data_IF_159634541469
#
_entry.id   IF_159634541469
#
_cell.length_a   1.000
_cell.length_b   1.000
_cell.length_c   1.000
_cell.angle_alpha   90.00
_cell.angle_beta   90.00
_cell.angle_gamma   90.00
#
_symmetry.space_group_name_H-M   'P 1'
#
loop_
_entity.id
_entity.type
_entity.pdbx_description
1 polymer ?
#
# COMPACT_ATOMS: atom_id res chain seq x y z
N UNK A 1 -79.26 16.47 -7.55
CA UNK A 1 -77.83 15.56 -7.01
C UNK A 1 -75.78 16.67 -7.79
N UNK A 2 -75.78 16.99 -6.67
CA UNK A 2 -74.46 17.87 -6.35
C UNK A 2 -73.69 17.17 -5.69
N UNK A 3 -72.24 16.59 -6.25
CA UNK A 3 -71.41 16.05 -6.10
C UNK A 3 -70.20 17.33 -5.70
N UNK A 4 -69.26 17.83 -4.75
CA UNK A 4 -68.37 18.31 -4.86
C UNK A 4 -67.25 17.56 -4.24
N UNK A 5 -66.10 17.95 -5.67
CA UNK A 5 -64.48 16.48 -4.73
C UNK A 5 -64.06 17.48 -4.06
N UNK A 6 -63.52 16.63 -2.81
CA UNK A 6 -62.55 16.89 -2.08
C UNK A 6 -61.02 17.70 -2.15
N UNK A 7 -60.40 18.81 -1.81
CA UNK A 7 -59.13 18.73 -2.17
C UNK A 7 -58.20 18.24 -1.03
N UNK A 8 -57.17 17.54 -1.65
CA UNK A 8 -55.88 17.30 -1.06
C UNK A 8 -54.67 17.82 -1.03
N UNK A 9 -53.96 18.27 0.38
CA UNK A 9 -53.64 19.50 0.59
C UNK A 9 -51.89 18.47 0.33
N UNK A 10 -51.16 18.53 -0.30
CA UNK A 10 -49.81 18.15 -0.88
C UNK A 10 -48.88 19.32 0.70
N UNK A 11 -48.63 18.78 1.58
CA UNK A 11 -47.34 19.44 2.15
C UNK A 11 -46.02 19.51 1.89
N UNK A 12 -45.46 20.50 1.40
CA UNK A 12 -44.20 19.80 0.89
C UNK A 12 -43.07 19.66 1.76
N UNK A 13 -42.54 18.78 2.11
CA UNK A 13 -41.49 18.26 2.78
C UNK A 13 -39.96 19.57 2.77
N UNK A 14 -39.71 20.07 3.71
CA UNK A 14 -38.28 20.48 3.95
C UNK A 14 -37.03 20.03 3.45
N UNK A 15 -36.55 21.07 2.26
CA UNK A 15 -34.79 19.99 1.91
C UNK A 15 -34.18 20.54 2.78
N UNK A 16 -33.96 19.68 3.71
CA UNK A 16 -32.57 19.79 4.94
C UNK A 16 -31.31 20.44 3.64
N UNK A 17 -30.78 21.57 4.21
CA UNK A 17 -29.54 22.22 3.72
C UNK A 17 -28.46 21.66 4.04
N UNK A 18 -27.87 20.39 2.99
CA UNK A 18 -26.31 20.30 3.45
C UNK A 18 -25.46 21.42 3.20
N UNK A 19 -25.49 22.12 4.84
CA UNK A 19 -24.22 22.92 4.76
C UNK A 19 -23.92 22.81 6.09
N UNK A 20 -22.52 21.79 6.63
CA UNK A 20 -22.21 21.62 7.88
C UNK A 20 -21.78 20.52 8.14
N UNK A 21 -20.39 19.83 7.23
CA UNK A 21 -19.63 18.83 7.54
C UNK A 21 -18.49 19.50 7.58
N UNK A 22 -18.10 19.67 9.27
CA UNK A 22 -16.42 20.14 9.82
C UNK A 22 -15.76 19.41 9.18
N UNK A 23 -14.63 19.96 8.84
CA UNK A 23 -13.28 19.59 7.67
C UNK A 23 -12.16 18.66 8.49
N UNK A 24 -13.11 17.69 9.65
CA UNK A 24 -12.14 17.30 10.90
C UNK A 24 -12.54 15.90 10.77
N UNK A 25 -13.24 15.49 9.47
CA UNK A 25 -13.43 13.64 9.57
C UNK A 25 -12.91 12.88 8.31
N UNK A 26 -12.17 13.60 7.77
CA UNK A 26 -11.65 13.03 5.94
C UNK A 26 -10.41 12.19 6.77
N UNK A 27 -10.37 11.28 7.48
CA UNK A 27 -9.57 10.46 8.38
C UNK A 27 -10.11 9.11 8.33
N UNK A 28 -11.08 8.79 7.56
CA UNK A 28 -11.98 7.38 7.74
C UNK A 28 -12.14 7.12 6.66
N UNK A 29 -11.86 7.36 5.34
CA UNK A 29 -11.98 7.08 4.17
C UNK A 29 -10.90 6.45 3.61
N UNK A 30 -10.08 5.44 4.20
CA UNK A 30 -8.97 5.28 3.35
C UNK A 30 -9.04 3.30 4.13
N UNK A 31 -9.88 2.50 5.06
CA UNK A 31 -9.85 1.26 5.53
C UNK A 31 -11.10 0.69 4.86
N UNK A 32 -11.52 1.02 3.45
CA UNK A 32 -12.29 0.22 2.86
C UNK A 32 -11.62 -1.22 2.24
N UNK A 33 -11.87 -2.22 3.02
CA UNK A 33 -11.09 -3.59 2.79
C UNK A 33 -9.74 -3.94 2.01
N UNK A 34 -8.77 -3.69 2.75
CA UNK A 34 -7.54 -4.83 2.46
C UNK A 34 -8.33 -5.79 3.00
N UNK A 35 -8.19 -7.50 2.16
CA UNK A 35 -7.89 -8.37 2.28
C UNK A 35 -7.06 -8.69 3.61
N UNK A 36 -7.34 -9.68 4.44
CA UNK A 36 -6.41 -10.31 5.14
C UNK A 36 -5.00 -10.83 4.76
N UNK A 37 -4.66 -9.35 4.23
CA UNK A 37 -3.38 -9.45 3.36
C UNK A 37 -1.79 -10.52 3.83
N UNK A 38 -1.58 -10.06 5.07
CA UNK A 38 -1.00 -11.19 5.54
C UNK A 38 -1.43 -10.70 7.32
N UNK A 39 -1.22 -11.90 8.21
CA UNK A 39 -1.41 -11.43 9.69
C UNK A 39 0.02 -10.87 9.94
N UNK A 40 0.73 -9.77 10.86
CA UNK A 40 1.26 -9.82 11.40
C UNK A 40 2.14 -11.15 13.03
N UNK A 41 2.63 -10.83 12.69
CA UNK A 41 3.48 -11.63 13.64
C UNK A 41 3.44 -13.17 12.93
N UNK A 42 2.96 -13.84 11.31
CA UNK A 42 2.84 -15.28 10.75
C UNK A 42 4.61 -15.00 10.22
N UNK A 43 4.96 -16.48 10.31
CA UNK A 43 5.59 -17.23 9.33
C UNK A 43 5.41 -16.99 7.49
N UNK A 44 6.29 -16.75 6.80
CA UNK A 44 6.01 -16.67 5.43
C UNK A 44 7.75 -16.84 4.51
N UNK A 45 7.16 -17.95 3.86
CA UNK A 45 5.98 -18.87 3.31
C UNK A 45 5.70 -19.79 4.17
N UNK A 46 4.50 -20.53 4.01
CA UNK A 46 3.61 -20.42 3.52
C UNK A 46 2.68 -19.07 3.15
N UNK A 47 2.10 -18.55 2.10
CA UNK A 47 1.26 -17.69 1.78
C UNK A 47 -0.13 -18.12 2.07
N UNK A 48 -0.87 -16.98 3.12
CA UNK A 48 -2.04 -17.27 3.31
C UNK A 48 -3.00 -17.49 1.57
N UNK A 49 -4.06 -18.13 1.96
CA UNK A 49 -4.82 -18.66 0.37
C UNK A 49 -5.37 -17.10 -0.36
N UNK A 50 -5.43 -18.12 -1.51
CA UNK A 50 -5.23 -16.75 -2.86
C UNK A 50 -4.13 -15.67 -2.54
N UNK A 51 -3.11 -15.60 -2.21
CA UNK A 51 -2.01 -14.91 -2.18
C UNK A 51 -0.73 -15.73 -2.33
N UNK A 52 0.26 -15.21 -3.35
CA UNK A 52 1.44 -15.58 -3.24
C UNK A 52 2.37 -14.06 -2.74
N UNK A 53 3.93 -14.57 -3.06
CA UNK A 53 5.09 -13.41 -3.31
C UNK A 53 5.99 -13.46 -4.45
N UNK A 54 5.94 -12.75 -5.42
CA UNK A 54 6.69 -13.27 -6.66
C UNK A 54 8.03 -12.39 -6.73
N UNK A 55 8.15 -10.91 -5.68
CA UNK A 55 9.32 -10.49 -5.79
C UNK A 55 9.39 -10.11 -3.89
N UNK A 56 11.13 -9.41 -4.17
CA UNK A 56 10.92 -9.23 -2.53
C UNK A 56 12.44 -8.17 -2.70
N UNK A 57 13.04 -7.59 -1.63
CA UNK A 57 14.00 -6.97 -1.55
C UNK A 57 14.75 -7.00 -0.30
N UNK A 58 16.18 -6.84 -0.30
CA UNK A 58 16.51 -6.57 1.18
C UNK A 58 16.21 -5.17 1.84
N UNK A 59 16.38 -4.77 3.10
CA UNK A 59 16.18 -3.37 3.53
C UNK A 59 17.14 -3.28 4.36
N UNK A 60 18.18 -2.45 3.62
CA UNK A 60 19.82 -2.54 4.93
C UNK A 60 20.75 -1.97 3.91
N UNK A 61 21.79 -1.42 4.34
CA UNK A 61 23.16 -1.11 4.12
C UNK A 61 23.64 -2.28 2.54
N UNK A 62 23.77 -2.25 1.34
CA UNK A 62 24.48 -3.29 0.98
C UNK A 62 25.87 -3.79 1.21
N UNK A 63 26.34 -5.04 1.57
CA UNK A 63 27.49 -5.35 2.13
C UNK A 63 27.50 -5.55 3.23
N UNK A 64 26.25 -5.23 4.11
CA UNK A 64 26.94 -4.68 5.60
C UNK A 64 25.91 -5.94 6.47
N UNK A 65 26.28 -6.43 7.52
CA UNK A 65 25.67 -7.63 8.66
C UNK A 65 24.24 -7.55 8.34
N UNK A 66 23.74 -6.23 8.79
CA UNK A 66 22.59 -6.06 8.69
C UNK A 66 21.71 -5.88 7.23
N UNK A 67 22.54 -6.42 5.94
CA UNK A 67 21.65 -5.57 5.30
C UNK A 67 20.46 -6.46 4.52
N UNK A 68 19.97 -7.81 5.17
CA UNK A 68 18.70 -8.94 4.92
C UNK A 68 18.18 -8.86 6.87
N UNK A 69 18.60 -7.87 7.21
CA UNK A 69 18.06 -7.86 8.79
C UNK A 69 16.66 -8.20 9.09
N UNK A 70 16.56 -7.31 7.78
CA UNK A 70 14.42 -6.37 7.30
C UNK A 70 13.92 -7.09 5.66
N UNK A 71 13.46 -7.64 5.45
CA UNK A 71 13.09 -7.60 3.82
C UNK A 71 11.83 -7.04 4.05
N UNK A 72 11.52 -7.02 2.49
CA UNK A 72 10.13 -6.15 1.87
C UNK A 72 9.70 -7.49 0.76
N UNK A 73 8.83 -7.99 0.88
CA UNK A 73 8.20 -9.31 -0.14
C UNK A 73 6.69 -8.05 -0.55
N UNK A 74 6.27 -8.63 -1.74
CA UNK A 74 5.39 -8.30 -2.15
C UNK A 74 4.08 -9.06 -2.44
N UNK A 75 3.01 -8.99 -2.46
CA UNK A 75 1.55 -9.65 -1.99
C UNK A 75 0.84 -9.33 -3.61
N UNK A 76 1.07 -10.66 -4.32
CA UNK A 76 -0.20 -10.99 -5.80
C UNK A 76 -1.00 -11.61 -5.15
N UNK A 77 -2.42 -11.70 -6.13
CA UNK A 77 -2.82 -12.58 -6.09
C UNK A 77 -2.38 -13.81 -6.96
N UNK A 78 -2.70 -15.05 -6.24
CA UNK A 78 -2.05 -16.55 -6.42
C UNK A 78 -2.71 -16.30 -8.21
N UNK A 79 -3.64 -15.99 -8.63
CA UNK A 79 -4.57 -16.58 -10.05
C UNK A 79 -3.22 -15.87 -10.89
N UNK A 80 -2.20 -14.67 -10.65
CA UNK A 80 -1.84 -13.54 -11.10
C UNK A 80 -2.43 -12.15 -11.41
N UNK A 81 -1.58 -11.01 -11.11
CA UNK A 81 -2.34 -9.83 -11.73
C UNK A 81 -1.18 -9.48 -10.92
N UNK A 82 -1.45 -7.97 -10.61
CA UNK A 82 -0.64 -6.88 -9.92
C UNK A 82 -0.60 -7.17 -8.38
N UNK A 83 0.56 -6.25 -7.98
CA UNK A 83 0.56 -7.12 -6.17
C UNK A 83 -1.06 -5.85 -5.81
N UNK A 84 -0.68 -6.31 -4.76
CA UNK A 84 -2.13 -5.82 -4.22
C UNK A 84 -1.60 -5.49 -2.65
N UNK A 85 -0.91 -5.96 -2.52
CA UNK A 85 -0.14 -5.56 -0.80
C UNK A 85 1.82 -5.51 -0.77
N UNK A 86 2.03 -4.91 0.14
CA UNK A 86 3.32 -5.44 0.37
C UNK A 86 3.74 -5.49 2.36
N UNK A 87 4.30 -6.88 2.47
CA UNK A 87 4.65 -6.91 3.59
C UNK A 87 5.96 -6.83 4.11
N UNK A 88 6.33 -6.17 5.33
CA UNK A 88 8.35 -6.12 5.75
C UNK A 88 7.81 -7.31 6.67
N UNK A 89 9.71 -8.22 6.77
CA UNK A 89 9.55 -8.77 7.48
C UNK A 89 10.65 -9.12 8.03
N UNK A 90 11.00 -9.81 9.26
CA UNK A 90 12.47 -9.96 9.49
C UNK A 90 12.36 -11.85 9.36
N UNK A 91 14.09 -12.13 8.97
CA UNK A 91 14.28 -13.15 8.86
C UNK A 91 14.05 -14.43 10.24
N UNK A 92 13.50 -15.48 9.82
CA UNK A 92 13.24 -15.87 11.20
C UNK A 92 13.96 -17.14 11.34
N UNK A 93 14.23 -17.96 9.95
CA UNK A 93 14.97 -19.55 9.83
C UNK A 93 15.67 -19.12 8.18
N UNK A 94 15.84 -20.50 7.82
CA UNK A 94 15.72 -20.74 6.57
C UNK A 94 14.75 -22.42 6.90
N UNK A 95 13.85 -22.96 5.50
CA UNK A 95 13.21 -24.00 5.50
C UNK A 95 14.36 -24.94 5.41
N UNK A 96 13.97 -26.27 5.24
CA UNK A 96 14.90 -27.59 5.07
C UNK A 96 15.55 -27.19 3.52
N UNK A 97 15.02 -26.70 2.50
CA UNK A 97 16.18 -26.23 1.43
C UNK A 97 16.72 -24.74 1.37
N UNK A 98 16.69 -24.69 2.29
CA UNK A 98 17.39 -23.10 2.52
C UNK A 98 16.65 -21.93 2.04
N UNK A 99 15.73 -22.18 1.88
CA UNK A 99 14.84 -20.78 1.86
C UNK A 99 14.31 -20.07 2.81
N UNK A 100 14.57 -18.75 2.89
CA UNK A 100 14.16 -17.58 4.05
C UNK A 100 12.77 -17.62 4.43
N UNK A 101 12.81 -18.29 5.87
CA UNK A 101 11.35 -17.95 6.51
C UNK A 101 11.62 -16.68 7.04
N UNK A 102 10.23 -15.59 6.92
CA UNK A 102 10.08 -14.53 7.38
C UNK A 102 9.03 -13.97 7.91
N UNK A 103 9.03 -13.56 9.59
CA UNK A 103 8.09 -13.14 10.59
C UNK A 103 7.52 -11.67 10.11
N UNK A 104 6.60 -11.59 9.65
CA UNK A 104 6.06 -10.71 9.34
C UNK A 104 5.73 -9.56 10.24
N UNK A 105 6.34 -8.26 9.85
CA UNK A 105 6.58 -7.06 11.17
C UNK A 105 5.32 -6.11 10.49
N UNK A 106 5.02 -5.73 9.20
CA UNK A 106 4.08 -4.96 9.07
C UNK A 106 3.63 -5.37 7.23
N UNK A 107 2.23 -4.75 7.31
CA UNK A 107 1.76 -4.67 6.08
C UNK A 107 0.55 -3.68 5.60
N UNK A 108 1.16 -3.38 4.43
CA UNK A 108 -0.17 -2.35 3.48
C UNK A 108 -0.44 -2.36 2.40
N UNK A 109 -1.77 -2.21 2.32
CA UNK A 109 -2.44 -2.91 1.05
C UNK A 109 -1.64 -1.56 -0.10
N UNK A 110 -1.75 -1.95 -1.17
CA UNK A 110 -1.26 -1.31 -2.57
C UNK A 110 -2.16 -0.66 -3.23
N UNK A 111 -2.12 0.34 -3.72
CA UNK A 111 -3.40 0.66 -4.69
C UNK A 111 -3.84 0.17 -5.72
N UNK A 112 -4.74 0.09 -6.36
CA UNK A 112 -4.44 -0.65 -7.59
C UNK A 112 -3.65 -0.30 -8.85
N UNK A 113 -2.84 -0.82 -9.32
CA UNK A 113 -1.74 0.02 -10.52
C UNK A 113 -2.08 0.07 -11.58
N UNK A 114 -2.53 1.45 -12.42
CA UNK A 114 -2.90 1.40 -14.00
C UNK A 114 -1.48 0.22 -14.63
N UNK A 115 -2.41 0.03 -15.44
CA UNK A 115 -1.19 -0.65 -17.01
C UNK A 115 -0.05 0.31 -17.41
N UNK A 116 0.28 1.33 -17.41
CA UNK A 116 1.29 2.33 -17.49
C UNK A 116 1.85 2.38 -16.20
N UNK A 117 1.97 2.15 -14.77
CA UNK A 117 2.47 1.98 -13.91
C UNK A 117 3.43 0.88 -13.07
N UNK A 118 4.33 0.98 -12.47
CA UNK A 118 4.70 -0.78 -12.03
C UNK A 118 5.24 -0.05 -9.92
N UNK A 119 4.80 -0.94 -9.31
CA UNK A 119 5.46 -0.88 -7.88
C UNK A 119 6.72 -1.03 -7.91
N UNK A 120 7.83 0.21 -7.41
CA UNK A 120 9.02 -0.20 -7.28
C UNK A 120 9.36 0.10 -5.79
N UNK A 121 9.91 -0.43 -4.76
CA UNK A 121 10.53 -0.87 -3.76
C UNK A 121 11.95 -1.25 -3.18
N UNK A 122 12.59 -1.08 -4.44
CA UNK A 122 14.19 -1.58 -4.32
C UNK A 122 15.39 -0.12 -4.73
N UNK A 123 14.36 0.47 -5.40
CA UNK A 123 15.79 1.50 -6.04
C UNK A 123 14.85 2.97 -5.98
N UNK A 124 14.12 3.10 -5.13
CA UNK A 124 13.86 4.45 -4.33
C UNK A 124 15.01 4.61 -3.00
N UNK A 125 15.00 6.09 -3.17
CA UNK A 125 15.88 6.41 -1.93
C UNK A 125 15.22 8.28 -1.42
N UNK A 126 15.36 8.41 -0.55
CA UNK A 126 15.13 9.61 0.25
C UNK A 126 16.16 9.99 1.60
N UNK A 127 16.26 11.89 1.57
CA UNK A 127 17.25 12.04 2.73
C UNK A 127 16.64 11.65 3.94
N UNK A 128 15.54 11.49 4.07
CA UNK A 128 15.16 11.01 5.30
C UNK A 128 15.77 9.84 6.39
N UNK A 129 16.29 9.63 6.58
CA UNK A 129 17.52 8.91 7.82
C UNK A 129 16.58 8.25 8.36
N UNK A 130 16.83 6.73 8.00
CA UNK A 130 16.05 5.34 8.65
C UNK A 130 14.49 4.73 8.09
N UNK A 131 14.60 5.84 7.00
CA UNK A 131 13.05 5.62 5.91
C UNK A 131 13.86 4.72 4.49
N UNK A 132 12.93 3.72 4.52
CA UNK A 132 12.94 2.82 3.15
C UNK A 132 12.16 3.51 2.26
N UNK A 133 12.07 3.87 1.07
CA UNK A 133 10.52 4.04 0.20
C UNK A 133 10.21 3.60 -0.65
N UNK A 134 8.76 3.32 -0.89
CA UNK A 134 7.92 2.46 -1.57
C UNK A 134 7.29 3.62 -2.88
N UNK A 135 7.23 3.22 -3.96
CA UNK A 135 6.44 4.27 -4.57
C UNK A 135 5.83 3.40 -5.91
N UNK A 136 4.03 4.05 -6.31
CA UNK A 136 3.97 3.38 -7.40
C UNK A 136 4.31 4.52 -8.70
N UNK A 137 4.75 3.74 -9.66
CA UNK A 137 5.92 4.98 -10.83
C UNK A 137 5.59 4.52 -12.29
N UNK A 138 5.30 5.80 -13.06
CA UNK A 138 5.29 5.76 -14.16
C UNK A 138 6.23 4.69 -15.32
N UNK A 139 5.83 4.02 -15.77
CA UNK A 139 6.58 2.73 -16.96
C UNK A 139 7.57 3.96 -17.46
N UNK A 140 8.72 3.86 -17.87
CA UNK A 140 9.39 4.62 -19.26
C UNK A 140 10.25 5.57 -18.27
N UNK A 141 9.63 6.30 -17.54
CA UNK A 141 10.41 7.64 -17.19
C UNK A 141 12.09 7.14 -16.59
N UNK A 142 12.77 7.70 -16.93
CA UNK A 142 14.27 8.21 -16.24
C UNK A 142 13.74 9.21 -14.86
N UNK A 143 14.76 9.27 -13.93
CA UNK A 143 14.40 9.84 -12.83
C UNK A 143 13.27 10.91 -12.68
N UNK A 144 12.21 9.96 -11.42
CA UNK A 144 10.86 10.54 -11.22
C UNK A 144 10.63 11.84 -10.03
N UNK A 145 10.05 12.97 -11.15
CA UNK A 145 9.71 13.83 -10.51
C UNK A 145 8.28 13.58 -9.36
N UNK A 146 7.72 14.67 -8.29
CA UNK A 146 6.66 14.39 -7.20
C UNK A 146 5.49 13.73 -8.38
N UNK A 147 5.36 14.20 -9.28
CA UNK A 147 4.24 14.01 -10.28
C UNK A 147 4.05 12.97 -10.76
N UNK A 148 4.91 12.45 -10.85
CA UNK A 148 4.82 10.89 -11.29
C UNK A 148 5.02 9.79 -10.33
N UNK A 149 4.43 10.13 -9.25
CA UNK A 149 4.21 9.05 -7.79
C UNK A 149 2.83 9.13 -7.87
N UNK A 150 2.08 8.23 -8.09
CA UNK A 150 0.36 7.78 -7.80
C UNK A 150 0.50 7.19 -6.46
N UNK A 151 1.35 7.15 -5.57
CA UNK A 151 1.31 6.62 -4.11
C UNK A 151 2.45 6.43 -3.90
N UNK A 152 2.84 6.44 -2.38
CA UNK A 152 4.29 6.77 -1.76
C UNK A 152 4.13 6.70 -0.27
N UNK A 153 4.91 5.09 0.29
CA UNK A 153 5.15 4.72 1.09
C UNK A 153 6.62 4.68 1.88
N UNK A 154 7.09 4.81 3.15
CA UNK A 154 8.19 4.16 3.99
C UNK A 154 8.26 3.04 4.80
N UNK A 155 8.86 2.00 4.26
CA UNK A 155 9.40 0.99 5.71
C UNK A 155 10.26 2.39 6.54
N UNK A 156 9.39 2.78 7.60
CA UNK A 156 10.49 2.87 9.24
C UNK A 156 11.20 1.67 9.72
N UNK A 157 12.70 2.02 9.07
CA UNK A 157 13.45 1.00 9.76
C UNK A 157 13.59 0.90 11.36
N UNK A 158 13.35 1.58 12.09
CA UNK A 158 12.94 1.49 13.31
C UNK A 158 12.15 0.98 13.88
N UNK A 159 10.70 1.24 13.83
CA UNK A 159 9.54 0.28 14.22
C UNK A 159 9.80 -0.71 13.38
N UNK A 160 9.69 -0.64 12.05
CA UNK A 160 9.87 -1.73 11.42
C UNK A 160 7.94 -1.89 10.85
N UNK A 161 7.56 -0.37 10.59
CA UNK A 161 6.31 -0.22 10.21
C UNK A 161 6.04 0.81 8.84
N UNK A 162 5.06 0.64 8.38
CA UNK A 162 4.93 1.47 7.10
C UNK A 162 4.15 2.65 7.29
N UNK A 163 5.03 3.71 7.16
CA UNK A 163 4.83 5.19 7.40
C UNK A 163 4.51 5.88 6.10
N UNK A 164 3.37 7.11 5.63
CA UNK A 164 3.38 7.39 4.54
C UNK A 164 4.78 8.94 4.25
N UNK A 165 4.93 8.91 3.04
CA UNK A 165 6.10 9.50 2.84
C UNK A 165 5.73 10.70 1.61
N UNK A 166 5.61 11.92 1.72
CA UNK A 166 5.34 12.89 0.70
C UNK A 166 6.11 12.14 -0.72
N UNK A 167 5.33 12.35 -1.95
CA UNK A 167 5.89 12.33 -2.81
C UNK A 167 7.21 12.96 -3.46
N UNK A 168 7.51 14.00 -2.80
CA UNK A 168 8.78 14.97 -2.96
C UNK A 168 9.66 15.11 -2.29
N UNK A 169 9.34 13.85 -1.92
CA UNK A 169 10.82 13.45 -0.56
C UNK A 169 11.33 12.19 -0.85
N UNK A 170 10.63 11.69 -2.25
CA UNK A 170 11.07 9.89 -2.67
C UNK A 170 11.54 10.28 -4.33
N UNK A 171 12.83 9.79 -4.55
CA UNK A 171 13.70 9.81 -6.01
C UNK A 171 13.78 8.49 -5.86
N UNK A 172 13.37 8.20 -7.70
CA UNK A 172 13.47 6.60 -7.51
C UNK A 172 14.18 6.39 -8.66
N UNK A 173 14.91 5.34 -9.55
CA UNK A 173 15.31 5.36 -10.59
C UNK A 173 14.96 4.17 -11.11
N UNK A 174 14.40 4.20 -12.29
CA UNK A 174 13.84 3.30 -13.63
C UNK A 174 15.22 2.68 -14.06
N UNK A 175 15.27 1.35 -13.66
CA UNK A 175 16.60 0.42 -14.25
C UNK A 175 15.50 -0.29 -15.87
N UNK A 176 14.17 0.06 -16.02
CA UNK A 176 13.52 -0.62 -16.89
C UNK A 176 13.52 0.05 -18.27
N UNK A 177 14.03 -0.17 -19.20
CA UNK A 177 14.06 0.47 -20.30
C UNK A 177 12.99 0.78 -20.98
#
# INVERSE_FOLDING_TARGET
MRAALAAVILTASPALALDDVPRGLASVVAARQAPALLAIGSIVPPYPDGLTSLGGACVGPAGSATECAVGIGTLEPAAGGAPVGIYAGRQASDDETGRPLWIVTAVIAVPTIPEDRFLNYSTCRTERAGLHPIAVMRSGSGEITPESGAWTAALDRDSGRFVEIAPAAVTCENFLP
#
